data_IF_787337081313
#
_entry.id   IF_787337081313
#
_cell.length_a   1.000
_cell.length_b   1.000
_cell.length_c   1.000
_cell.angle_alpha   90.00
_cell.angle_beta   90.00
_cell.angle_gamma   90.00
#
_symmetry.space_group_name_H-M   'P 1'
#
loop_
_entity.id
_entity.type
_entity.pdbx_description
1 polymer ?
#
# COMPACT_ATOMS: atom_id res chain seq x y z
N UNK A 1 -10.10 11.63 15.50
CA UNK A 1 -9.80 11.38 14.63
C UNK A 1 -8.91 12.30 13.71
N UNK A 2 -7.65 11.60 13.48
CA UNK A 2 -6.33 11.95 13.14
C UNK A 2 -6.36 11.85 11.77
N UNK A 3 -6.86 12.39 10.81
CA UNK A 3 -6.83 12.04 9.15
C UNK A 3 -5.19 12.73 9.06
N UNK A 4 -4.79 11.68 8.83
CA UNK A 4 -3.30 11.78 8.70
C UNK A 4 -2.98 11.96 7.00
N UNK A 5 -3.16 13.09 6.15
CA UNK A 5 -2.69 13.15 4.83
C UNK A 5 -1.43 13.53 4.76
N UNK A 6 -0.61 12.55 4.69
CA UNK A 6 0.97 12.45 4.23
C UNK A 6 1.32 11.96 3.19
N UNK A 7 1.89 13.07 2.56
CA UNK A 7 2.62 12.56 1.05
C UNK A 7 1.59 12.11 -0.43
N UNK A 8 1.66 12.20 -1.66
CA UNK A 8 0.82 11.82 -2.45
C UNK A 8 0.52 10.36 -2.91
N UNK A 9 0.56 9.49 -1.56
CA UNK A 9 -0.73 8.13 -1.49
C UNK A 9 -1.94 9.10 -0.47
N UNK A 10 -3.04 9.11 -1.12
CA UNK A 10 -4.13 9.01 0.30
C UNK A 10 -4.31 7.68 0.27
N UNK A 11 -4.47 7.65 2.09
CA UNK A 11 -4.68 6.74 2.40
C UNK A 11 -5.62 6.70 3.68
N UNK A 12 -6.34 6.22 3.95
CA UNK A 12 -7.59 5.93 4.83
C UNK A 12 -7.09 4.97 5.86
N UNK A 13 -7.20 5.33 6.96
CA UNK A 13 -6.81 4.44 8.41
C UNK A 13 -7.56 4.98 9.10
N UNK A 14 -8.75 3.94 10.14
CA UNK A 14 -8.94 4.38 10.67
C UNK A 14 -8.79 3.62 12.27
N UNK A 15 -8.56 3.60 13.36
CA UNK A 15 -8.44 3.37 14.54
C UNK A 15 -9.65 2.94 15.72
N UNK A 16 -9.79 1.73 15.99
CA UNK A 16 -10.43 1.20 17.22
C UNK A 16 -9.92 0.05 17.62
N UNK A 17 -11.15 -0.61 18.25
CA UNK A 17 -10.98 -1.49 19.33
C UNK A 17 -12.47 -2.42 18.96
N UNK A 18 -11.88 -3.40 18.97
CA UNK A 18 -13.13 -4.65 18.43
C UNK A 18 -13.89 -5.23 19.90
N UNK A 19 -14.93 -5.51 19.78
CA UNK A 19 -15.92 -6.21 21.58
C UNK A 19 -15.14 -7.05 21.72
N UNK A 20 -14.10 -7.55 21.19
CA UNK A 20 -13.10 -9.05 21.93
C UNK A 20 -12.21 -8.13 23.24
N UNK A 21 -11.71 -6.43 22.62
CA UNK A 21 -10.91 -5.59 23.17
C UNK A 21 -9.42 -5.77 22.67
N UNK A 22 -9.67 -6.36 21.77
CA UNK A 22 -8.30 -6.05 20.51
C UNK A 22 -8.24 -5.01 19.82
N UNK A 23 -7.14 -4.19 19.32
CA UNK A 23 -7.07 -2.89 18.75
C UNK A 23 -7.02 -3.19 17.26
N UNK A 24 -7.85 -2.67 16.26
CA UNK A 24 -8.01 -2.90 15.43
C UNK A 24 -7.34 -1.26 14.02
N UNK A 25 -6.71 -1.65 12.84
CA UNK A 25 -7.00 -0.52 11.84
C UNK A 25 -7.52 -1.16 11.05
N UNK A 26 -8.50 -0.29 10.12
CA UNK A 26 -9.21 -0.24 8.89
C UNK A 26 -8.31 0.50 8.05
N UNK A 27 -7.42 -0.07 7.00
CA UNK A 27 -7.13 0.54 6.21
C UNK A 27 -7.70 0.36 4.63
N UNK A 28 -8.35 1.47 4.37
CA UNK A 28 -9.15 2.45 2.57
C UNK A 28 -8.22 2.69 1.86
N UNK A 29 -8.89 2.94 0.51
CA UNK A 29 -8.26 3.72 -0.30
C UNK A 29 -6.88 4.07 -0.30
N UNK A 30 -6.17 3.60 -0.69
CA UNK A 30 -4.83 4.13 -0.93
C UNK A 30 -4.51 4.07 -2.29
N UNK A 31 -3.77 4.78 -2.42
CA UNK A 31 -2.70 4.41 -4.17
C UNK A 31 -1.64 4.11 -4.11
N UNK A 32 -0.71 2.94 -4.07
CA UNK A 32 0.54 2.56 -4.01
C UNK A 32 1.26 3.49 -5.72
N UNK A 33 2.42 3.70 -4.88
CA UNK A 33 3.53 4.48 -5.25
C UNK A 33 4.37 3.43 -6.00
N UNK A 34 4.63 3.86 -7.12
CA UNK A 34 6.19 2.98 -7.85
C UNK A 34 6.92 4.04 -7.51
N UNK A 35 8.32 3.61 -6.43
CA UNK A 35 9.42 4.29 -6.14
C UNK A 35 10.56 3.78 -6.88
N UNK A 36 10.40 2.49 -7.70
CA UNK A 36 11.47 1.97 -8.83
C UNK A 36 10.81 2.10 -10.27
N UNK A 37 10.96 2.25 -11.14
CA UNK A 37 10.77 2.07 -12.33
C UNK A 37 11.91 0.79 -12.85
N UNK A 38 10.95 0.05 -13.06
CA UNK A 38 12.17 -0.70 -13.57
C UNK A 38 11.44 -1.60 -15.02
N UNK A 39 12.28 -2.10 -16.01
CA UNK A 39 11.50 -3.01 -16.87
C UNK A 39 11.40 -4.03 -16.66
N UNK A 40 12.07 -4.53 -15.39
CA UNK A 40 12.12 -6.64 -14.94
C UNK A 40 11.66 -6.13 -13.61
N UNK A 41 10.83 -7.47 -13.13
CA UNK A 41 10.94 -7.42 -11.48
C UNK A 41 11.94 -7.38 -11.01
N UNK A 42 12.55 -6.47 -9.87
CA UNK A 42 13.31 -7.08 -9.08
C UNK A 42 14.06 -8.22 -8.14
N UNK A 43 15.40 -8.60 -8.55
CA UNK A 43 15.65 -9.37 -7.99
C UNK A 43 15.42 -9.98 -6.28
N UNK A 44 15.47 -10.97 -5.69
CA UNK A 44 15.18 -11.12 -4.84
C UNK A 44 16.56 -10.28 -3.26
N UNK A 45 18.06 -10.70 -3.89
CA UNK A 45 18.85 -9.93 -3.18
C UNK A 45 19.05 -8.70 -3.94
N UNK A 46 18.48 -7.61 -4.58
CA UNK A 46 18.43 -6.90 -5.10
C UNK A 46 17.34 -6.14 -4.10
N UNK A 47 16.48 -6.39 -3.62
CA UNK A 47 15.40 -6.03 -2.68
C UNK A 47 15.82 -5.83 -1.71
N UNK A 48 16.72 -6.93 -1.18
CA UNK A 48 17.26 -7.16 0.61
C UNK A 48 18.07 -6.04 0.57
N UNK A 49 18.87 -5.95 -0.52
CA UNK A 49 19.94 -5.01 -0.41
C UNK A 49 19.56 -3.62 -0.54
N UNK A 50 18.17 -2.97 -1.08
CA UNK A 50 17.84 -1.97 -1.26
C UNK A 50 17.34 -1.49 0.20
N UNK A 51 16.26 -2.76 0.84
CA UNK A 51 16.26 -2.84 2.58
C UNK A 51 16.99 -2.41 3.52
N UNK A 52 18.05 -3.07 3.06
CA UNK A 52 19.38 -2.90 4.02
C UNK A 52 20.44 -1.81 4.21
N UNK A 53 19.89 -1.01 2.72
CA UNK A 53 20.62 0.71 2.62
C UNK A 53 20.09 1.64 3.23
N UNK A 54 18.27 1.31 3.08
CA UNK A 54 17.79 2.21 3.43
C UNK A 54 17.47 2.03 4.77
N UNK A 55 17.58 0.96 5.44
CA UNK A 55 17.70 0.87 7.09
C UNK A 55 18.96 1.54 7.47
N UNK A 56 19.90 1.40 7.05
CA UNK A 56 21.22 2.18 6.81
C UNK A 56 21.26 3.49 7.07
N UNK A 57 20.67 4.20 6.07
CA UNK A 57 20.57 5.08 5.92
C UNK A 57 19.82 6.31 6.79
N UNK A 58 19.03 5.34 6.90
CA UNK A 58 17.50 6.01 8.24
C UNK A 58 18.31 5.98 9.60
N UNK A 59 19.18 4.90 10.34
CA UNK A 59 19.56 4.88 11.09
C UNK A 59 20.99 6.02 11.20
N UNK A 60 21.17 6.29 10.14
CA UNK A 60 22.49 7.15 10.25
C UNK A 60 21.84 8.96 10.73
N UNK A 61 20.92 8.77 9.84
CA UNK A 61 19.26 10.11 9.55
C UNK A 61 19.14 10.63 11.24
N UNK A 62 18.87 9.06 11.82
CA UNK A 62 17.58 9.19 12.63
C UNK A 62 18.91 9.37 14.17
N UNK A 63 19.66 8.55 14.64
CA UNK A 63 20.89 8.71 15.50
C UNK A 63 22.28 9.34 15.20
N UNK A 64 22.85 9.17 13.84
CA UNK A 64 24.02 9.55 13.71
C UNK A 64 25.09 8.52 13.65
N UNK A 65 24.89 7.22 13.76
CA UNK A 65 25.05 6.24 13.70
C UNK A 65 25.29 5.50 12.91
N UNK A 66 26.41 4.92 12.47
CA UNK A 66 26.23 3.98 11.28
C UNK A 66 25.89 2.17 11.87
N UNK A 67 24.51 2.04 11.55
CA UNK A 67 24.54 0.50 12.39
C UNK A 67 25.73 -0.45 11.40
N UNK A 68 26.30 -0.70 10.57
CA UNK A 68 27.15 -1.55 9.94
C UNK A 68 28.13 -0.88 9.71
N UNK A 69 29.51 -1.17 9.94
CA UNK A 69 30.73 -0.55 9.09
C UNK A 69 31.01 -1.04 7.92
N UNK A 70 30.84 -2.50 7.57
CA UNK A 70 30.48 -3.35 6.17
C UNK A 70 30.23 -4.34 6.01
N UNK A 71 29.25 -4.05 4.86
CA UNK A 71 28.18 -4.98 4.78
C UNK A 71 28.73 -6.03 3.30
N UNK A 72 29.32 -7.46 3.35
CA UNK A 72 29.15 -8.58 2.59
C UNK A 72 28.15 -9.36 1.94
N UNK A 73 28.29 -9.87 0.97
CA UNK A 73 26.70 -10.80 0.73
C UNK A 73 26.88 -12.01 1.61
N UNK A 74 26.16 -12.94 2.15
CA UNK A 74 25.92 -13.31 3.20
C UNK A 74 25.62 -15.02 1.92
N UNK A 75 25.57 -16.18 2.66
CA UNK A 75 25.57 -17.63 1.84
C UNK A 75 24.12 -17.84 1.52
N UNK A 76 23.29 -16.92 1.82
CA UNK A 76 21.33 -17.43 1.71
C UNK A 76 20.91 -18.67 2.41
N UNK A 77 20.69 -18.42 3.19
CA UNK A 77 20.73 -17.62 4.75
C UNK A 77 22.02 -17.56 5.24
N UNK A 78 22.84 -16.64 5.79
CA UNK A 78 22.26 -15.42 5.99
C UNK A 78 22.10 -14.66 4.51
N UNK A 79 21.53 -13.45 4.34
CA UNK A 79 21.50 -12.55 3.22
C UNK A 79 22.91 -11.80 3.43
N UNK A 80 23.63 -11.29 4.64
CA UNK A 80 24.16 -10.70 4.46
C UNK A 80 24.98 -11.02 5.56
N UNK A 81 26.19 -11.10 5.30
CA UNK A 81 27.64 -10.74 6.69
C UNK A 81 27.94 -9.69 7.24
N UNK A 82 27.79 -8.74 8.30
CA UNK A 82 27.72 -7.40 8.49
C UNK A 82 28.88 -7.39 9.40
N UNK A 83 29.57 -6.02 9.50
CA UNK A 83 30.45 -5.45 11.23
C UNK A 83 29.85 -4.60 11.70
N UNK A 84 29.63 -5.22 13.01
CA UNK A 84 28.97 -4.68 14.10
C UNK A 84 30.22 -4.42 15.30
N UNK A 85 30.28 -3.03 15.39
CA UNK A 85 31.57 -2.51 16.31
C UNK A 85 32.71 -3.53 16.61
N UNK A 86 33.30 -3.82 14.89
CA UNK A 86 34.53 -4.78 15.10
C UNK A 86 34.18 -6.22 14.74
N UNK A 87 33.08 -6.73 15.12
CA UNK A 87 32.44 -7.98 14.92
C UNK A 87 31.68 -8.48 14.19
N UNK A 88 31.77 -9.44 13.60
CA UNK A 88 31.02 -9.91 12.45
C UNK A 88 29.74 -10.59 13.00
N UNK A 89 28.98 -10.42 12.18
CA UNK A 89 27.42 -10.71 12.64
C UNK A 89 26.79 -11.13 11.44
N UNK A 90 25.88 -12.14 11.41
CA UNK A 90 25.12 -12.89 10.69
C UNK A 90 24.07 -12.47 10.06
N UNK A 91 23.38 -11.28 8.91
CA UNK A 91 22.26 -10.67 8.77
C UNK A 91 21.39 -11.23 8.07
N UNK A 92 20.24 -11.73 8.31
CA UNK A 92 18.60 -12.08 7.56
C UNK A 92 18.10 -10.98 7.39
N UNK A 93 17.27 -11.10 6.28
CA UNK A 93 16.25 -9.59 5.93
C UNK A 93 14.63 -10.33 5.97
N UNK A 94 13.69 -9.85 6.47
CA UNK A 94 12.49 -10.26 6.44
C UNK A 94 11.70 -8.81 6.05
N UNK A 95 10.36 -8.95 5.25
CA UNK A 95 9.26 -7.90 5.06
C UNK A 95 8.08 -8.25 5.92
N UNK A 96 7.77 -7.25 6.47
CA UNK A 96 6.46 -7.43 7.39
C UNK A 96 5.46 -6.80 6.15
N UNK A 97 4.96 -7.70 5.54
CA UNK A 97 3.71 -7.00 4.47
C UNK A 97 2.10 -7.51 4.74
N UNK A 98 1.10 -6.99 4.07
CA UNK A 98 -0.03 -7.50 4.01
C UNK A 98 -0.32 -8.07 2.68
N UNK A 99 -0.25 -9.76 2.15
CA UNK A 99 -0.41 -10.08 1.50
C UNK A 99 -1.47 -10.01 0.45
N UNK A 100 -2.20 -9.76 0.97
CA UNK A 100 -3.59 -9.91 0.64
C UNK A 100 -3.57 -8.70 0.40
N UNK A 101 -3.11 -7.34 0.77
CA UNK A 101 -3.47 -5.87 0.09
C UNK A 101 -2.62 -6.12 -1.45
N UNK A 102 -1.43 -6.48 -1.12
CA UNK A 102 -0.80 -6.43 -2.31
C UNK A 102 -1.23 -7.40 -3.84
N UNK A 103 -1.61 -8.32 -3.24
CA UNK A 103 -2.36 -9.21 -4.20
C UNK A 103 -3.47 -8.37 -4.90
N UNK A 104 -4.68 -7.79 -3.71
CA UNK A 104 -5.91 -7.01 -4.73
C UNK A 104 -5.12 -5.78 -5.67
N UNK A 105 -3.69 -5.24 -5.18
CA UNK A 105 -2.92 -3.78 -5.75
C UNK A 105 -2.82 -4.20 -7.04
N UNK A 106 -1.76 -5.46 -6.97
CA UNK A 106 -1.43 -6.13 -8.16
C UNK A 106 -2.43 -6.75 -9.50
N UNK A 107 -4.27 -7.01 -9.18
CA UNK A 107 -4.92 -7.13 -9.77
C UNK A 107 -5.58 -6.09 -10.36
N UNK A 108 -5.76 -4.82 -9.51
CA UNK A 108 -6.23 -3.57 -9.78
C UNK A 108 -5.14 -2.98 -10.83
N UNK A 109 -3.58 -2.96 -10.78
CA UNK A 109 -3.07 -2.22 -11.81
C UNK A 109 -3.13 -2.85 -13.20
N UNK A 110 -3.84 -4.17 -13.08
CA UNK A 110 -3.67 -5.19 -14.19
C UNK A 110 -5.53 -4.82 -14.84
N UNK A 111 -5.87 -3.82 -14.12
CA UNK A 111 -7.33 -2.83 -14.64
C UNK A 111 -7.03 -1.56 -15.03
N UNK A 112 -6.07 -0.71 -14.23
CA UNK A 112 -5.48 -0.01 -14.62
C UNK A 112 -4.59 0.50 -16.37
N UNK A 113 -3.92 -0.58 -16.49
CA UNK A 113 -3.18 -0.94 -17.72
C UNK A 113 -3.94 -1.16 -18.86
N UNK A 114 -5.47 -2.21 -18.37
CA UNK A 114 -6.24 -2.37 -19.65
C UNK A 114 -7.06 -0.92 -20.07
N UNK A 115 -7.34 -0.08 -18.97
CA UNK A 115 -7.63 1.15 -19.11
C UNK A 115 -7.39 2.07 -20.13
N UNK A 116 -5.61 2.22 -19.19
CA UNK A 116 -4.78 2.94 -20.33
C UNK A 116 -4.49 2.71 -21.78
N UNK A 117 -4.81 1.22 -21.66
CA UNK A 117 -4.51 0.83 -23.01
C UNK A 117 -5.57 0.96 -24.02
N UNK A 118 -6.83 1.44 -23.76
CA UNK A 118 -8.53 1.23 -24.21
C UNK A 118 -8.33 2.65 -24.53
N UNK A 119 -7.95 4.07 -23.71
CA UNK A 119 -7.94 5.40 -23.73
C UNK A 119 -7.83 5.99 -25.12
N UNK A 120 -7.48 5.37 -26.22
CA UNK A 120 -7.18 5.88 -27.75
C UNK A 120 -8.36 5.57 -28.07
N UNK A 121 -9.55 4.79 -28.09
CA UNK A 121 -10.67 3.68 -28.38
C UNK A 121 -11.88 4.17 -28.05
N UNK A 122 -11.73 4.33 -26.35
CA UNK A 122 -12.93 4.26 -25.54
C UNK A 122 -12.58 6.03 -25.19
N UNK A 123 -14.07 7.10 -25.31
CA UNK A 123 -14.08 7.44 -23.98
C UNK A 123 -14.23 8.31 -22.69
N UNK A 124 -13.81 8.48 -22.02
CA UNK A 124 -13.79 8.66 -20.60
C UNK A 124 -14.30 10.17 -20.34
N UNK A 125 -14.79 10.62 -21.17
CA UNK A 125 -14.87 12.46 -20.76
C UNK A 125 -16.09 11.99 -20.02
N UNK A 126 -17.10 11.68 -20.02
CA UNK A 126 -17.98 11.43 -18.58
C UNK A 126 -17.62 11.36 -17.12
N UNK A 127 -16.21 10.88 -16.76
CA UNK A 127 -15.34 10.69 -15.28
C UNK A 127 -14.52 11.68 -15.56
N UNK A 128 -13.56 12.30 -16.69
CA UNK A 128 -12.99 13.30 -16.24
C UNK A 128 -12.87 14.20 -15.49
N UNK A 129 -11.52 14.31 -15.30
CA UNK A 129 -11.31 15.33 -13.62
C UNK A 129 -11.51 14.96 -12.81
N UNK A 130 -11.99 13.45 -12.50
CA UNK A 130 -12.66 12.76 -10.91
C UNK A 130 -11.84 11.98 -10.80
N UNK A 131 -11.28 10.99 -9.10
CA UNK A 131 -11.09 9.93 -8.28
C UNK A 131 -12.24 9.26 -8.81
N UNK A 132 -12.36 7.92 -10.05
CA UNK A 132 -13.23 6.89 -9.74
C UNK A 132 -12.75 5.82 -8.79
N UNK A 133 -13.41 6.10 -7.75
CA UNK A 133 -13.01 4.19 -6.53
C UNK A 133 -14.24 3.66 -6.90
N UNK A 134 -13.41 2.28 -7.29
CA UNK A 134 -13.86 1.07 -7.62
C UNK A 134 -13.79 0.04 -7.13
N UNK A 135 -15.24 -0.46 -6.70
CA UNK A 135 -15.27 -1.43 -5.55
C UNK A 135 -15.86 -2.79 -6.14
N UNK A 136 -15.67 -4.10 -5.61
CA UNK A 136 -15.75 -5.20 -6.66
C UNK A 136 -16.69 -6.10 -6.05
N UNK A 137 -17.69 -6.53 -6.27
CA UNK A 137 -19.04 -7.66 -6.16
C UNK A 137 -18.50 -9.25 -5.53
N UNK A 138 -17.81 -9.72 -6.57
CA UNK A 138 -17.87 -10.91 -7.08
C UNK A 138 -16.63 -11.30 -6.20
N UNK A 139 -16.84 -12.66 -5.48
CA UNK A 139 -15.83 -13.71 -4.87
C UNK A 139 -15.59 -12.74 -3.77
N UNK A 140 -14.05 -12.40 -3.02
CA UNK A 140 -13.30 -12.02 -2.28
C UNK A 140 -13.62 -10.20 -2.90
N UNK A 141 -14.27 -9.76 -3.17
CA UNK A 141 -14.33 -8.39 -3.70
C UNK A 141 -13.04 -8.07 -4.42
N UNK A 142 -12.72 -8.87 -4.75
CA UNK A 142 -10.89 -8.79 -5.38
C UNK A 142 -10.84 -8.29 -7.12
N UNK A 143 -10.34 -6.90 -7.79
CA UNK A 143 -9.91 -7.02 -8.95
C UNK A 143 -9.93 -8.13 -9.98
N UNK A 144 -10.98 -8.23 -11.75
CA UNK A 144 -10.48 -9.12 -12.18
C UNK A 144 -8.62 -9.67 -12.39
N UNK A 145 -9.17 -11.03 -12.79
CA UNK A 145 -7.45 -11.98 -13.12
C UNK A 145 -6.73 -10.73 -14.35
N UNK A 146 -5.42 -10.69 -14.53
CA UNK A 146 -4.92 -10.25 -15.63
C UNK A 146 -5.03 -10.94 -16.72
N UNK A 147 -5.84 -12.23 -17.08
CA UNK A 147 -6.04 -13.18 -17.93
C UNK A 147 -7.30 -13.09 -18.04
N UNK A 148 -8.66 -12.61 -17.59
CA UNK A 148 -9.97 -12.36 -17.34
C UNK A 148 -10.07 -11.17 -18.35
N UNK A 149 -9.68 -11.13 -19.53
CA UNK A 149 -9.86 -10.48 -20.27
C UNK A 149 -10.98 -9.83 -20.73
N UNK A 150 -12.10 -10.53 -20.35
CA UNK A 150 -13.70 -10.49 -20.75
C UNK A 150 -13.83 -9.70 -19.63
N UNK A 151 -13.87 -10.44 -18.01
CA UNK A 151 -14.04 -9.30 -16.99
C UNK A 151 -13.64 -7.83 -16.92
N UNK A 152 -12.33 -7.71 -17.63
CA UNK A 152 -11.66 -6.47 -17.46
C UNK A 152 -12.31 -5.79 -18.45
N UNK A 153 -12.67 -5.91 -19.26
CA UNK A 153 -13.56 -5.09 -20.85
C UNK A 153 -14.84 -4.98 -20.28
N UNK A 154 -15.48 -5.54 -19.31
CA UNK A 154 -16.55 -5.02 -19.06
C UNK A 154 -16.54 -4.14 -17.57
N UNK A 155 -15.52 -3.95 -16.76
CA UNK A 155 -15.11 -3.02 -16.33
C UNK A 155 -15.03 -1.89 -16.62
N UNK A 156 -14.08 -1.88 -18.09
CA UNK A 156 -13.95 -1.03 -18.95
C UNK A 156 -14.78 -0.22 -19.35
N UNK A 157 -15.93 -0.73 -20.08
CA UNK A 157 -16.99 -0.70 -20.50
C UNK A 157 -18.13 -0.16 -19.82
N UNK A 158 -18.21 -0.14 -18.28
CA UNK A 158 -19.22 0.17 -17.50
C UNK A 158 -18.41 1.43 -16.71
N UNK A 159 -16.96 1.94 -16.92
CA UNK A 159 -16.57 3.00 -16.71
C UNK A 159 -17.02 4.29 -17.87
N UNK A 160 -17.26 3.61 -19.25
CA UNK A 160 -17.37 4.94 -20.21
C UNK A 160 -18.50 5.30 -20.15
N UNK A 161 -19.95 4.37 -19.61
CA UNK A 161 -21.14 4.27 -19.78
C UNK A 161 -21.43 4.75 -18.80
N UNK A 162 -20.31 4.95 -17.75
CA UNK A 162 -21.00 5.91 -16.26
C UNK A 162 -21.33 7.42 -16.47
N UNK A 163 -22.99 7.48 -16.14
CA UNK A 163 -23.54 8.41 -16.40
C UNK A 163 -23.11 9.63 -16.19
N UNK A 164 -22.30 11.01 -17.07
CA UNK A 164 -22.19 12.04 -16.50
C UNK A 164 -23.03 13.11 -15.97
N UNK A 165 -23.03 13.13 -14.56
CA UNK A 165 -23.40 13.73 -13.57
C UNK A 165 -23.05 14.87 -13.36
N UNK A 166 -21.70 15.59 -13.71
CA UNK A 166 -21.05 16.97 -13.51
C UNK A 166 -22.14 17.84 -13.62
N UNK A 167 -22.97 18.22 -14.56
CA UNK A 167 -24.00 19.16 -14.30
C UNK A 167 -24.36 19.08 -12.94
N UNK A 168 -25.32 18.19 -12.69
CA UNK A 168 -25.90 17.84 -11.19
C UNK A 168 -24.71 18.06 -10.14
N UNK A 169 -24.06 17.91 -10.54
CA UNK A 169 -22.90 17.98 -9.14
C UNK A 169 -22.24 19.80 -9.03
N UNK A 170 -22.57 20.14 -10.54
CA UNK A 170 -22.35 21.77 -10.35
C UNK A 170 -23.13 22.22 -9.92
N UNK A 171 -23.86 22.41 -10.19
CA UNK A 171 -25.76 22.57 -9.91
C UNK A 171 -25.66 22.57 -8.09
N UNK A 172 -25.43 21.14 -7.88
CA UNK A 172 -25.75 21.47 -6.48
C UNK A 172 -24.44 22.18 -5.50
N UNK A 173 -23.47 21.69 -5.77
CA UNK A 173 -22.27 22.94 -5.16
C UNK A 173 -22.65 24.65 -5.44
N UNK A 174 -23.01 24.29 -6.22
CA UNK A 174 -23.34 25.87 -6.50
C UNK A 174 -24.39 26.67 -5.59
N UNK A 175 -25.31 25.71 -5.23
CA UNK A 175 -26.58 25.98 -4.44
C UNK A 175 -25.90 25.92 -3.10
N UNK A 176 -24.96 25.06 -2.61
CA UNK A 176 -24.29 25.26 -1.66
C UNK A 176 -23.38 26.24 -0.92
N UNK A 177 -22.88 26.78 -2.21
CA UNK A 177 -21.63 27.42 -2.00
C UNK A 177 -22.46 29.43 -1.75
N UNK A 178 -23.51 29.24 -2.29
CA UNK A 178 -24.53 30.26 -2.61
C UNK A 178 -25.25 30.53 -0.76
N UNK A 179 -25.17 29.54 -0.38
CA UNK A 179 -25.63 29.34 1.15
C UNK A 179 -24.37 29.72 2.15
N UNK A 180 -23.47 30.12 1.43
CA UNK A 180 -22.01 30.44 2.59
C UNK A 180 -21.49 29.43 2.94
N UNK A 181 -21.44 27.97 2.31
CA UNK A 181 -20.45 26.92 3.01
C UNK A 181 -20.04 26.18 1.43
N UNK A 182 -18.56 25.59 2.19
CA UNK A 182 -18.91 24.55 0.88
C UNK A 182 -18.95 22.96 1.65
N UNK A 183 -19.47 22.51 0.48
CA UNK A 183 -20.09 21.07 0.92
C UNK A 183 -18.88 20.14 1.76
N UNK A 184 -19.20 19.42 2.76
CA UNK A 184 -17.91 18.63 3.35
C UNK A 184 -18.13 17.94 2.11
N UNK A 185 -18.98 16.84 1.82
CA UNK A 185 -19.26 15.54 0.91
C UNK A 185 -20.43 15.63 -0.16
N UNK A 186 -20.46 15.30 -1.01
CA UNK A 186 -21.38 15.14 -2.57
C UNK A 186 -22.43 13.97 -1.77
N UNK A 187 -23.64 14.38 -2.21
CA UNK A 187 -24.72 13.22 -2.35
C UNK A 187 -23.98 11.79 -2.69
N UNK A 188 -24.20 10.87 -1.80
CA UNK A 188 -23.64 9.53 -2.44
C UNK A 188 -24.15 9.01 -3.63
N UNK A 189 -25.84 9.21 -3.91
CA UNK A 189 -26.73 8.83 -5.81
C UNK A 189 -25.90 9.52 -6.30
N UNK A 190 -25.46 10.64 -5.63
CA UNK A 190 -24.87 11.77 -7.49
C UNK A 190 -23.45 11.50 -8.03
N UNK A 191 -23.00 10.03 -7.26
CA UNK A 191 -21.55 9.82 -7.14
C UNK A 191 -21.28 8.37 -7.45
N UNK A 192 -22.37 7.92 -7.40
CA UNK A 192 -22.36 6.07 -7.24
C UNK A 192 -22.63 5.57 -8.83
N UNK A 193 -22.57 4.70 -9.48
CA UNK A 193 -23.00 3.59 -10.12
C UNK A 193 -22.65 2.07 -10.08
N UNK A 194 -23.17 1.27 -10.87
CA UNK A 194 -22.78 0.04 -10.68
C UNK A 194 -23.05 -0.32 -11.98
N UNK A 195 -21.73 -1.28 -12.42
CA UNK A 195 -21.65 -2.23 -13.70
C UNK A 195 -23.06 -3.09 -14.14
N UNK A 196 -23.53 -3.15 -15.04
CA UNK A 196 -24.68 -3.73 -16.02
C UNK A 196 -24.69 -5.21 -15.41
N UNK A 197 -23.92 -5.94 -15.11
CA UNK A 197 -23.79 -7.56 -14.76
C UNK A 197 -23.50 -7.16 -13.05
N UNK A 198 -23.86 -6.36 -12.40
CA UNK A 198 -23.30 -6.26 -11.01
C UNK A 198 -21.56 -6.20 -10.36
N UNK A 199 -20.87 -6.60 -11.32
CA UNK A 199 -19.21 -6.73 -11.38
C UNK A 199 -18.40 -5.67 -10.55
N UNK A 200 -18.69 -4.62 -10.55
CA UNK A 200 -18.08 -3.62 -9.64
C UNK A 200 -19.20 -2.52 -9.42
N UNK A 201 -18.93 -1.78 -8.36
CA UNK A 201 -19.81 -0.67 -8.40
C UNK A 201 -18.38 0.25 -8.12
N UNK A 202 -19.03 1.59 -8.37
CA UNK A 202 -18.16 3.23 -8.76
C UNK A 202 -18.52 4.19 -8.16
N UNK A 203 -17.75 4.81 -7.24
CA UNK A 203 -18.30 6.02 -6.49
C UNK A 203 -17.06 6.75 -7.68
N UNK A 204 -17.04 8.49 -7.66
CA UNK A 204 -17.10 9.17 -8.18
C UNK A 204 -16.46 10.06 -7.07
N UNK A 205 -15.56 10.76 -7.00
CA UNK A 205 -14.79 11.85 -5.87
C UNK A 205 -13.98 13.39 -6.60
N UNK A 206 -14.78 14.25 -6.53
CA UNK A 206 -14.17 15.22 -7.39
C UNK A 206 -13.05 15.84 -5.86
N UNK A 207 -11.99 16.28 -7.28
CA UNK A 207 -10.31 16.40 -6.43
C UNK A 207 -10.33 17.50 -6.18
N UNK A 208 -10.20 18.20 -5.08
CA UNK A 208 -9.82 19.98 -4.82
C UNK A 208 -8.77 19.78 -5.10
N UNK A 209 -8.54 21.13 -5.97
CA UNK A 209 -7.22 21.78 -6.13
C UNK A 209 -5.86 20.87 -7.02
N UNK A 210 -6.69 20.15 -8.32
CA UNK A 210 -5.82 19.42 -9.15
C UNK A 210 -4.43 18.63 -8.56
N UNK A 211 -4.81 18.18 -7.55
CA UNK A 211 -3.82 16.79 -7.11
C UNK A 211 -3.84 15.86 -7.96
N UNK A 212 -4.61 15.89 -9.41
CA UNK A 212 -4.60 14.89 -10.40
C UNK A 212 -3.13 14.65 -10.67
N UNK A 213 -2.44 14.01 -11.24
CA UNK A 213 -1.22 14.00 -11.61
C UNK A 213 -0.85 12.16 -11.78
N UNK A 214 0.43 11.98 -12.90
CA UNK A 214 0.86 10.93 -13.03
C UNK A 214 0.45 10.28 -14.36
N UNK A 215 0.89 9.22 -14.93
CA UNK A 215 1.00 9.13 -16.26
C UNK A 215 -0.58 8.07 -16.67
N UNK A 216 -0.99 7.61 -15.79
CA UNK A 216 -2.68 7.63 -15.61
C UNK A 216 -2.91 8.09 -16.03
N UNK A 217 -3.61 9.23 -15.18
CA UNK A 217 -4.66 10.52 -15.53
C UNK A 217 -3.95 10.91 -16.86
N UNK A 218 -2.66 11.40 -16.92
CA UNK A 218 -2.08 11.84 -18.51
C UNK A 218 -3.04 10.81 -20.12
N UNK A 219 -2.79 9.55 -19.53
CA UNK A 219 -3.55 9.00 -20.40
C UNK A 219 -5.29 8.82 -20.69
N UNK A 220 -5.33 9.29 -19.74
CA UNK A 220 -7.27 8.86 -19.31
C UNK A 220 -7.54 10.03 -18.99
N UNK A 221 -7.41 11.29 -18.30
CA UNK A 221 -8.09 12.16 -17.90
C UNK A 221 -9.00 12.18 -17.04
N UNK A 222 -8.30 11.56 -15.76
CA UNK A 222 -9.68 10.67 -14.92
C UNK A 222 -8.13 9.65 -14.00
N UNK A 223 -8.60 9.80 -12.42
CA UNK A 223 -7.48 8.65 -11.79
C UNK A 223 -8.72 7.82 -10.91
N UNK A 224 -8.13 6.35 -10.83
CA UNK A 224 -8.64 5.66 -9.83
C UNK A 224 -8.27 4.50 -8.98
N UNK A 225 -8.91 4.73 -8.36
CA UNK A 225 -8.69 3.93 -6.50
C UNK A 225 -9.45 2.85 -6.55
N UNK A 226 -8.81 1.79 -5.77
CA UNK A 226 -9.25 0.28 -5.37
C UNK A 226 -10.59 0.87 -4.08
N UNK A 227 -11.56 0.35 -3.84
CA UNK A 227 -12.61 0.67 -2.96
C UNK A 227 -13.00 -0.31 -1.75
N UNK A 228 -11.71 -1.11 -1.75
CA UNK A 228 -11.27 -2.28 -0.86
C UNK A 228 -10.90 -1.82 0.66
N UNK A 229 -11.30 -2.10 2.02
CA UNK A 229 -10.76 -2.06 2.64
C UNK A 229 -10.45 -3.76 3.69
N UNK A 230 -8.98 -2.95 4.40
CA UNK A 230 -8.25 -4.08 5.28
C UNK A 230 -7.93 -4.24 6.24
N UNK A 231 -9.21 -4.90 6.95
CA UNK A 231 -8.65 -5.19 8.73
C UNK A 231 -7.16 -5.29 8.84
N UNK A 232 -6.58 -4.93 9.80
CA UNK A 232 -5.69 -5.00 10.46
C UNK A 232 -5.68 -5.24 12.22
N UNK A 233 -5.81 -6.20 13.03
CA UNK A 233 -5.81 -6.71 14.05
C UNK A 233 -4.14 -6.32 15.05
N UNK A 234 -3.56 -6.36 16.09
CA UNK A 234 -2.65 -6.41 16.72
C UNK A 234 -2.36 -8.03 16.73
N UNK A 235 -3.58 -8.76 17.37
CA UNK A 235 -3.21 -10.44 17.28
C UNK A 235 -2.77 -10.87 15.80
N UNK A 236 -3.20 -10.29 14.63
CA UNK A 236 -2.81 -10.92 13.32
C UNK A 236 -1.54 -10.14 13.27
N UNK A 237 -1.27 -9.19 13.53
CA UNK A 237 0.36 -8.83 13.53
C UNK A 237 1.40 -9.06 14.06
N UNK A 238 1.00 -10.30 15.20
CA UNK A 238 1.77 -10.59 16.39
C UNK A 238 2.03 -11.87 16.03
N UNK A 239 0.74 -12.37 15.35
CA UNK A 239 0.74 -13.74 14.58
C UNK A 239 1.74 -14.12 13.79
N UNK A 240 1.98 -12.96 12.30
CA UNK A 240 2.59 -12.56 11.36
C UNK A 240 3.83 -12.32 11.54
N UNK A 241 4.50 -11.27 13.12
CA UNK A 241 5.46 -11.33 13.23
C UNK A 241 6.14 -12.83 14.20
N UNK A 242 5.21 -13.29 14.74
CA UNK A 242 6.40 -14.93 15.05
C UNK A 242 6.32 -15.95 14.42
N UNK A 243 5.34 -15.75 13.42
CA UNK A 243 5.76 -16.88 12.28
C UNK A 243 7.01 -16.51 11.20
N UNK A 244 7.17 -14.91 10.89
CA UNK A 244 8.35 -14.41 10.76
C UNK A 244 9.47 -14.88 11.15
N UNK A 245 9.66 -14.23 12.17
CA UNK A 245 10.65 -14.46 13.42
C UNK A 245 11.34 -16.02 13.67
N UNK A 246 10.24 -16.57 13.72
CA UNK A 246 10.62 -18.03 13.65
C UNK A 246 10.66 -19.38 13.07
N UNK A 247 10.89 -18.37 11.28
CA UNK A 247 11.63 -18.72 9.97
C UNK A 247 12.58 -18.51 10.18
N UNK A 248 13.06 -17.52 11.15
CA UNK A 248 14.62 -16.84 10.76
C UNK A 248 15.73 -16.82 12.14
N UNK A 249 14.73 -17.74 12.80
CA UNK A 249 15.17 -17.95 14.63
C UNK A 249 16.13 -19.39 13.86
N UNK A 250 17.46 -19.03 13.66
CA UNK A 250 18.30 -20.32 13.02
C UNK A 250 19.96 -20.27 13.76
N UNK A 251 20.24 -21.37 13.72
CA UNK A 251 21.60 -21.42 14.10
C UNK A 251 22.72 -20.50 13.66
N UNK A 252 22.30 -20.24 12.14
CA UNK A 252 23.74 -19.42 11.60
C UNK A 252 22.68 -17.72 10.92
N UNK A 253 21.94 -17.28 12.06
CA UNK A 253 21.71 -16.01 11.94
C UNK A 253 21.53 -15.55 12.94
N UNK A 254 22.29 -14.26 13.08
CA UNK A 254 22.57 -13.92 14.48
C UNK A 254 21.87 -12.64 14.65
N UNK A 255 21.17 -12.13 13.57
CA UNK A 255 20.39 -10.39 13.25
C UNK A 255 19.74 -10.88 12.37
N UNK A 256 18.26 -10.18 12.81
CA UNK A 256 16.99 -10.17 11.81
C UNK A 256 16.87 -8.60 11.39
N UNK A 257 16.59 -8.72 10.42
CA UNK A 257 15.95 -7.31 10.11
C UNK A 257 15.04 -7.37 8.86
N UNK A 258 13.57 -6.71 9.79
CA UNK A 258 11.98 -7.04 9.23
C UNK A 258 11.92 -5.64 8.98
N UNK A 259 11.62 -5.50 7.89
CA UNK A 259 11.41 -4.20 6.89
C UNK A 259 9.94 -3.93 6.79
N UNK A 260 9.01 -3.18 7.59
CA UNK A 260 7.45 -2.56 7.02
C UNK A 260 7.19 -1.89 6.23
N UNK A 261 6.34 -2.15 5.30
CA UNK A 261 6.25 -0.75 4.39
C UNK A 261 6.98 -1.06 2.75
N UNK A 262 8.25 -2.30 3.05
CA UNK A 262 9.14 -2.21 2.00
C UNK A 262 8.61 -2.35 0.69
N UNK A 263 9.21 -2.10 -0.21
CA UNK A 263 8.88 -2.35 -2.02
C UNK A 263 8.52 -3.53 -2.40
N UNK A 264 7.71 -3.90 -2.88
CA UNK A 264 7.46 -5.32 -3.82
C UNK A 264 8.30 -5.29 -4.99
N UNK A 265 8.49 -6.77 -5.34
CA UNK A 265 9.17 -6.86 -6.81
C UNK A 265 9.12 -5.98 -7.85
N UNK A 266 8.25 -5.34 -7.94
CA UNK A 266 7.87 -4.17 -8.95
C UNK A 266 8.08 -2.83 -8.64
N UNK A 267 8.46 -2.54 -7.62
CA UNK A 267 8.91 -1.19 -7.16
C UNK A 267 7.68 -0.74 -6.95
N UNK A 268 6.81 -1.50 -5.89
CA UNK A 268 5.61 -0.44 -5.71
C UNK A 268 5.61 -0.53 -3.77
N UNK A 269 5.74 1.16 -3.26
CA UNK A 269 5.59 0.71 -1.69
C UNK A 269 3.97 0.43 -2.12
N UNK A 270 3.20 0.38 -0.43
CA UNK A 270 1.95 0.68 -0.18
C UNK A 270 1.80 1.43 0.88
N UNK A 271 1.60 2.81 1.03
CA UNK A 271 1.58 3.48 2.08
C UNK A 271 0.94 3.13 3.43
N UNK A 272 -0.50 2.13 3.39
CA UNK A 272 -1.18 2.13 4.54
C UNK A 272 -0.90 0.48 5.39
N UNK A 273 -0.17 0.11 4.76
CA UNK A 273 1.24 -0.92 5.41
C UNK A 273 2.04 -0.52 6.42
N UNK A 274 2.72 0.91 6.49
CA UNK A 274 3.49 1.48 7.32
C UNK A 274 2.63 1.61 8.78
N UNK A 275 0.83 0.90 8.95
CA UNK A 275 0.63 1.34 10.10
C UNK A 275 0.57 -0.20 10.66
N UNK A 276 1.25 -1.02 10.24
CA UNK A 276 1.63 -2.22 10.99
C UNK A 276 2.41 -1.88 11.98
N UNK A 277 3.73 -0.56 11.98
CA UNK A 277 4.48 -0.44 12.70
C UNK A 277 4.01 0.06 14.16
N UNK A 278 2.81 0.31 14.20
CA UNK A 278 2.14 0.57 15.74
C UNK A 278 1.68 -0.87 16.41
N UNK A 279 1.69 -1.50 16.11
CA UNK A 279 1.52 -3.16 16.39
C UNK A 279 2.60 -3.18 16.86
N UNK A 280 3.58 -4.02 15.50
CA UNK A 280 4.64 -4.45 15.35
C UNK A 280 5.62 -3.82 16.86
N UNK A 281 6.14 -2.78 16.69
CA UNK A 281 6.70 -2.42 17.68
C UNK A 281 6.66 -2.80 19.12
N UNK A 282 5.21 -2.97 19.47
CA UNK A 282 4.97 -3.56 20.58
C UNK A 282 5.35 -5.11 21.07
N UNK A 283 5.48 -6.10 19.97
CA UNK A 283 5.84 -7.12 19.97
C UNK A 283 6.72 -7.91 20.58
N UNK A 284 7.65 -8.45 21.54
CA UNK A 284 8.49 -8.86 22.05
C UNK A 284 8.71 -10.46 21.60
N UNK A 285 9.57 -10.88 20.50
CA UNK A 285 9.70 -12.46 20.52
C UNK A 285 10.57 -13.00 21.75
N UNK A 286 10.44 -14.29 21.97
CA UNK A 286 11.42 -15.03 22.27
C UNK A 286 12.16 -15.86 21.54
N UNK A 287 13.81 -15.69 20.84
CA UNK A 287 14.16 -16.23 20.18
C UNK A 287 15.26 -17.39 20.83
N UNK A 288 15.49 -18.04 20.26
CA UNK A 288 16.93 -19.20 20.36
C UNK A 288 17.61 -18.77 20.00
N UNK A 289 18.09 -18.64 18.60
CA UNK A 289 19.32 -18.24 18.16
C UNK A 289 19.52 -16.77 17.27
N UNK A 290 18.49 -16.06 17.43
CA UNK A 290 18.61 -14.82 17.11
C UNK A 290 19.19 -13.65 18.52
N UNK A 291 20.15 -13.12 18.36
CA UNK A 291 20.28 -12.11 19.49
C UNK A 291 19.96 -10.35 19.34
N UNK A 292 19.52 -10.22 18.01
CA UNK A 292 18.71 -9.26 17.57
C UNK A 292 17.56 -9.21 16.60
N UNK A 293 16.48 -8.56 17.04
CA UNK A 293 15.75 -8.56 16.15
C UNK A 293 15.29 -7.10 15.98
N UNK A 294 15.21 -6.05 14.41
CA UNK A 294 15.43 -4.85 14.37
C UNK A 294 13.80 -4.87 13.44
N UNK A 295 12.93 -3.92 13.77
CA UNK A 295 11.87 -3.63 13.04
C UNK A 295 12.26 -2.39 12.64
N UNK A 296 11.95 -2.07 10.99
CA UNK A 296 12.35 -0.89 9.90
C UNK A 296 11.15 -0.15 9.74
N UNK A 297 10.71 0.71 9.95
CA UNK A 297 9.71 1.58 8.66
C UNK A 297 10.25 1.75 7.80
N UNK A 298 10.06 1.35 6.45
CA UNK A 298 10.65 1.58 5.49
C UNK A 298 10.37 2.90 4.98
N UNK A 299 9.33 3.51 4.67
CA UNK A 299 8.38 5.50 4.68
C UNK A 299 9.21 5.88 5.46
N UNK A 300 9.07 5.91 6.93
CA UNK A 300 9.31 6.97 7.92
C UNK A 300 10.53 7.03 8.39
N UNK A 301 11.60 5.68 8.17
CA UNK A 301 12.90 5.63 8.66
C UNK A 301 12.78 5.31 10.44
N UNK A 302 11.87 5.47 10.81
CA UNK A 302 11.82 4.57 12.40
C UNK A 302 11.96 3.21 12.32
N UNK A 303 13.66 3.17 13.70
CA UNK A 303 14.03 1.81 13.79
C UNK A 303 13.69 1.65 15.32
N UNK A 304 13.47 0.26 15.35
CA UNK A 304 12.81 -0.46 16.91
C UNK A 304 13.22 -1.66 16.78
N UNK A 305 14.01 -1.91 17.69
CA UNK A 305 14.38 -3.15 18.33
C UNK A 305 13.30 -4.22 19.29
N UNK A 306 13.25 -4.94 18.86
CA UNK A 306 12.22 -6.24 19.48
C UNK A 306 12.86 -6.94 20.49
N UNK A 307 14.33 -7.36 20.16
CA UNK A 307 14.89 -8.16 21.04
C UNK A 307 15.17 -7.10 22.51
N UNK A 308 15.23 -7.72 23.59
CA UNK A 308 15.72 -7.49 25.05
C UNK A 308 17.29 -7.03 25.05
#
# INVERSE_FOLDING_TARGET
>A
MDVGLSGPGVTVALDGTLESGNSVIILGCDVPMQIFRNDSPISKDSLERIQLEKFRFDSVLKSGEVPFEDVLKGSDPPDFAVLVNGQESRLDCAALTLQTRRMAYRLFRSLRTEIMQSADSIDFGNVGGCVLQITFSEGLGLPPRRGDKKALAKVVQAISEFPDRRHEVVQFVQGIVAQGGMPERLPLEMMTAESADGLASFSVNVVPNGSLAGSFYEATGFECALGMTFEVTQEATFEELSRVIGQHDQENIDHLLITVGGPDREGYIYPGEEFLCRFAQEYRPSCTYLRRVTLHSFMTGEVTELTQ
#
